data_IF_524684524234
#
_entry.id   IF_524684524234
#
_cell.length_a   1.000
_cell.length_b   1.000
_cell.length_c   1.000
_cell.angle_alpha   90.00
_cell.angle_beta   90.00
_cell.angle_gamma   90.00
#
_symmetry.space_group_name_H-M   'P 1'
#
loop_
_entity.id
_entity.type
_entity.pdbx_description
1 polymer ?
#
# COMPACT_ATOMS: atom_id res chain seq x y z
N UNK A 1 -8.10 -10.79 -24.89
CA UNK A 1 -7.76 -10.11 -24.27
C UNK A 1 -6.60 -9.84 -23.19
N UNK A 2 -5.42 -9.49 -23.24
CA UNK A 2 -4.67 -9.28 -22.60
C UNK A 2 -5.36 -8.80 -20.93
N UNK A 3 -5.38 -9.60 -19.84
CA UNK A 3 -5.73 -9.19 -18.58
C UNK A 3 -4.76 -7.95 -17.83
N UNK A 4 -4.77 -6.79 -17.87
CA UNK A 4 -3.82 -5.81 -17.15
C UNK A 4 -4.06 -6.25 -16.09
N UNK A 5 -2.85 -6.89 -15.36
CA UNK A 5 -2.77 -7.35 -13.84
C UNK A 5 -2.84 -6.49 -13.54
N UNK A 6 -4.49 -6.26 -12.08
CA UNK A 6 -4.01 -5.69 -11.10
C UNK A 6 -3.31 -5.18 -10.49
N UNK A 7 -2.24 -4.48 -10.52
CA UNK A 7 -1.19 -4.22 -8.96
C UNK A 7 -1.92 -3.93 -7.64
N UNK A 8 -3.20 -4.17 -7.81
CA UNK A 8 -3.84 -4.45 -6.29
C UNK A 8 -3.24 -6.00 -5.52
N UNK A 9 -3.49 -6.64 -6.19
CA UNK A 9 -2.70 -7.63 -5.23
C UNK A 9 -1.76 -7.85 -5.00
N UNK A 10 -0.22 -7.37 -5.62
CA UNK A 10 0.92 -6.91 -5.00
C UNK A 10 0.63 -5.77 -3.95
N UNK A 11 0.62 -4.82 -4.07
CA UNK A 11 0.05 -3.96 -3.18
C UNK A 11 -0.46 -4.15 -2.28
N UNK A 12 -1.07 -5.35 -1.51
CA UNK A 12 -2.10 -6.42 -0.57
C UNK A 12 -0.72 -7.06 0.01
N UNK A 13 -0.13 -7.39 -0.26
CA UNK A 13 1.28 -8.60 -0.34
C UNK A 13 2.06 -7.09 0.24
N UNK A 14 2.58 -6.42 -0.52
CA UNK A 14 3.87 -5.12 0.24
C UNK A 14 2.97 -5.11 1.08
N UNK A 15 1.95 -4.39 1.55
CA UNK A 15 1.48 -3.67 2.64
C UNK A 15 1.13 -4.83 3.26
N UNK A 16 0.80 -6.03 3.32
CA UNK A 16 0.89 -7.12 4.73
C UNK A 16 2.07 -7.47 5.34
N UNK A 17 3.03 -7.26 4.37
CA UNK A 17 4.36 -7.91 4.76
C UNK A 17 5.14 -6.23 5.39
N UNK A 18 4.52 -5.19 5.28
CA UNK A 18 4.83 -4.32 5.90
C UNK A 18 4.56 -3.65 7.18
N UNK A 19 3.35 -4.49 7.22
CA UNK A 19 2.04 -4.34 8.38
C UNK A 19 3.32 -5.15 9.91
N UNK A 20 3.25 -6.84 9.08
CA UNK A 20 4.20 -7.35 9.99
C UNK A 20 5.32 -6.74 10.76
N UNK A 21 5.84 -6.41 9.26
CA UNK A 21 7.66 -5.84 10.03
C UNK A 21 7.24 -4.76 11.10
N UNK A 22 6.61 -4.11 10.87
CA UNK A 22 6.01 -2.52 11.64
C UNK A 22 5.56 -3.37 12.76
N UNK A 23 4.61 -3.79 12.78
CA UNK A 23 4.44 -4.13 14.06
C UNK A 23 5.09 -5.06 14.85
N UNK A 24 6.22 -5.87 14.42
CA UNK A 24 7.53 -6.22 15.09
C UNK A 24 8.31 -4.96 15.79
N UNK A 25 8.86 -4.00 14.88
CA UNK A 25 9.26 -2.94 15.00
C UNK A 25 8.83 -2.32 16.18
N UNK A 26 7.26 -2.03 15.95
CA UNK A 26 6.36 -1.29 17.34
C UNK A 26 6.54 -2.05 18.50
N UNK A 27 6.29 -3.44 18.87
CA UNK A 27 6.40 -3.71 19.41
C UNK A 27 7.71 -4.42 20.03
N UNK A 28 8.69 -3.85 19.76
CA UNK A 28 10.55 -3.91 20.15
C UNK A 28 10.78 -2.50 20.69
N UNK A 29 10.02 -1.52 20.09
CA UNK A 29 9.94 -0.22 20.24
C UNK A 29 9.29 -0.16 21.79
N UNK A 30 7.84 -0.93 21.52
CA UNK A 30 7.37 -0.23 23.06
C UNK A 30 8.13 -1.67 24.34
N UNK A 31 8.67 -2.76 24.15
CA UNK A 31 9.38 -3.21 25.06
C UNK A 31 10.90 -2.05 25.97
N UNK A 32 11.65 -1.93 24.64
CA UNK A 32 12.35 -0.96 25.26
C UNK A 32 12.27 0.51 25.27
N UNK A 33 10.85 0.93 25.35
CA UNK A 33 10.66 2.29 25.74
C UNK A 33 10.60 2.40 27.30
N UNK A 34 10.77 1.74 28.20
CA UNK A 34 11.05 2.17 29.26
C UNK A 34 12.56 2.42 29.97
N UNK A 35 13.53 1.84 29.11
CA UNK A 35 14.97 2.12 29.29
C UNK A 35 15.11 3.44 28.29
N UNK A 36 14.67 4.10 28.39
CA UNK A 36 15.00 5.73 27.41
C UNK A 36 15.09 6.57 28.52
N UNK A 37 15.56 7.75 28.57
CA UNK A 37 15.89 8.43 29.84
C UNK A 37 14.52 9.43 30.00
N UNK A 38 14.50 10.00 31.20
CA UNK A 38 12.92 9.96 31.46
C UNK A 38 12.50 11.41 30.75
N UNK A 39 13.93 12.42 30.62
CA UNK A 39 12.95 13.27 29.65
C UNK A 39 12.40 13.08 28.53
N UNK A 40 13.28 12.21 27.59
CA UNK A 40 12.49 11.83 26.24
C UNK A 40 11.46 10.94 26.44
N UNK A 41 10.92 10.11 27.57
CA UNK A 41 9.89 9.66 27.85
C UNK A 41 8.58 10.84 28.04
N UNK A 42 8.98 11.68 29.12
CA UNK A 42 8.01 12.46 29.43
C UNK A 42 8.02 14.18 28.11
N UNK A 43 8.84 13.96 27.28
CA UNK A 43 8.44 14.88 26.52
C UNK A 43 6.97 15.46 26.07
N UNK A 44 6.52 16.46 26.57
CA UNK A 44 4.96 16.95 25.99
C UNK A 44 4.17 16.53 26.64
N UNK A 45 4.87 16.03 28.44
CA UNK A 45 4.17 15.57 29.19
C UNK A 45 3.68 13.81 28.92
N UNK A 46 4.77 13.18 28.22
CA UNK A 46 4.42 11.91 27.68
C UNK A 46 4.08 11.19 26.56
N UNK A 47 3.02 12.40 26.06
CA UNK A 47 2.45 12.22 24.82
C UNK A 47 3.23 12.29 23.15
N UNK A 48 4.14 12.59 23.49
CA UNK A 48 5.25 13.29 21.61
C UNK A 48 5.87 11.77 21.24
N UNK A 49 6.38 11.37 22.55
CA UNK A 49 7.51 9.98 21.84
C UNK A 49 6.18 8.76 21.78
N UNK A 50 4.90 8.23 22.43
CA UNK A 50 3.96 7.49 21.61
C UNK A 50 3.29 8.36 19.85
N UNK A 51 3.10 9.92 20.06
CA UNK A 51 2.88 10.15 19.29
C UNK A 51 3.20 9.99 17.85
N UNK A 52 4.77 10.12 17.70
CA UNK A 52 5.96 9.96 16.84
C UNK A 52 5.89 8.58 16.26
N UNK A 53 5.74 7.65 17.16
CA UNK A 53 5.93 6.15 17.33
C UNK A 53 4.57 5.86 16.00
N UNK A 54 3.20 6.34 16.39
CA UNK A 54 2.18 6.01 15.80
C UNK A 54 2.39 6.80 14.19
N UNK A 55 3.21 8.18 13.91
CA UNK A 55 3.22 8.55 12.79
C UNK A 55 4.82 8.14 12.43
N UNK A 56 5.15 7.39 12.69
CA UNK A 56 5.87 6.72 12.01
C UNK A 56 5.44 5.36 11.09
N UNK A 57 4.68 4.65 12.34
CA UNK A 57 3.62 3.25 11.87
C UNK A 57 3.13 3.89 10.78
N UNK A 58 2.93 4.83 10.28
CA UNK A 58 1.79 5.16 9.46
C UNK A 58 2.61 5.72 8.25
N UNK A 59 3.56 6.18 8.31
CA UNK A 59 4.37 6.76 7.07
C UNK A 59 5.02 5.70 6.74
N UNK A 60 5.71 4.48 7.36
CA UNK A 60 6.16 3.18 6.75
C UNK A 60 5.08 2.40 5.99
N UNK A 61 4.22 2.21 5.75
CA UNK A 61 3.28 1.73 5.74
C UNK A 61 2.71 2.29 4.23
N UNK A 62 2.38 3.83 4.56
CA UNK A 62 1.80 4.48 3.44
C UNK A 62 2.91 4.09 2.06
N UNK A 63 4.27 4.79 3.01
CA UNK A 63 5.90 4.55 1.63
C UNK A 63 5.45 3.32 1.12
N UNK A 64 5.20 1.99 1.92
CA UNK A 64 5.21 0.35 1.47
C UNK A 64 3.91 0.18 0.33
N UNK A 65 2.69 0.83 0.78
CA UNK A 65 1.58 0.78 -0.36
C UNK A 65 2.05 1.61 -1.43
N UNK A 66 3.22 2.36 -1.68
CA UNK A 66 3.71 3.52 -2.76
C UNK A 66 4.45 2.68 -3.77
N UNK A 67 5.36 1.71 -3.15
CA UNK A 67 5.83 0.56 -4.15
C UNK A 67 5.30 -0.17 -4.86
N UNK A 68 3.57 -0.39 -4.74
CA UNK A 68 2.91 -0.69 -5.20
C UNK A 68 2.06 -0.48 -6.97
N UNK A 69 2.13 0.87 -6.97
CA UNK A 69 2.04 1.65 -8.05
C UNK A 69 0.14 1.48 -8.64
N UNK A 70 -0.28 1.06 -7.93
CA UNK A 70 -1.87 0.86 -8.15
C UNK A 70 -2.58 2.06 -7.86
N UNK A 71 -3.30 2.31 -8.74
CA UNK A 71 -4.24 3.76 -8.96
C UNK A 71 -5.85 3.62 -8.24
N UNK A 72 -5.83 2.68 -7.80
CA UNK A 72 -6.62 1.94 -7.07
C UNK A 72 -7.02 3.44 -6.01
N UNK A 73 -8.88 3.55 -5.62
CA UNK A 73 -9.17 4.15 -4.61
C UNK A 73 -9.29 3.34 -3.55
N UNK A 74 -8.97 2.20 -3.11
CA UNK A 74 -9.21 1.50 -2.20
C UNK A 74 -8.16 0.91 -1.72
N UNK A 75 -6.79 1.79 -2.35
CA UNK A 75 -5.23 1.45 -1.76
C UNK A 75 -5.20 2.36 -0.52
N UNK A 76 -6.12 3.25 0.15
CA UNK A 76 -5.59 4.60 1.11
C UNK A 76 -6.49 3.57 2.15
N UNK A 77 -7.96 3.33 1.89
CA UNK A 77 -8.54 2.23 2.90
C UNK A 77 -7.81 1.17 3.50
N UNK A 78 -6.78 0.23 2.64
CA UNK A 78 -5.95 -0.82 3.10
C UNK A 78 -4.90 -0.42 3.86
N UNK A 79 -4.03 0.43 3.34
CA UNK A 79 -3.32 1.18 4.44
C UNK A 79 -3.53 1.69 5.60
N UNK A 80 -4.90 2.23 5.60
CA UNK A 80 -5.59 2.50 6.89
C UNK A 80 -5.34 1.26 7.68
N UNK A 81 -6.17 0.24 7.26
CA UNK A 81 -6.46 -1.00 7.98
C UNK A 81 -5.00 -1.41 8.32
N UNK A 82 -4.18 -1.53 7.47
CA UNK A 82 -3.05 -2.11 7.62
C UNK A 82 -1.90 -1.48 9.46
N UNK A 83 -1.99 0.30 8.79
CA UNK A 83 -1.64 1.10 9.94
C UNK A 83 -2.15 0.55 11.48
N UNK A 84 -3.50 0.31 11.21
CA UNK A 84 -4.34 -0.08 12.32
C UNK A 84 -4.08 -1.29 13.01
N UNK A 85 -4.36 -2.52 12.00
CA UNK A 85 -3.18 -4.07 12.51
C UNK A 85 -1.99 -3.54 12.96
N UNK A 86 -0.64 -3.28 12.16
CA UNK A 86 0.35 -3.03 12.49
C UNK A 86 0.72 -2.54 13.96
N UNK A 87 -0.30 -1.43 14.38
CA UNK A 87 -0.02 -0.82 16.05
C UNK A 87 -1.24 -1.78 16.70
N UNK A 88 -2.27 -2.59 16.73
CA UNK A 88 -2.25 -3.54 17.45
C UNK A 88 -1.96 -5.02 17.86
N UNK A 89 -1.27 -5.33 16.73
CA UNK A 89 -0.31 -6.33 16.44
C UNK A 89 0.81 -6.28 17.50
N UNK A 90 1.26 -5.07 17.28
CA UNK A 90 2.80 -4.41 17.81
C UNK A 90 2.39 -4.31 19.34
N UNK A 91 1.36 -4.05 19.58
CA UNK A 91 0.85 -3.62 21.16
C UNK A 91 0.66 -4.81 21.63
N UNK A 92 0.04 -5.69 21.32
CA UNK A 92 0.11 -7.37 21.88
C UNK A 92 1.54 -7.95 22.03
N UNK A 93 2.27 -7.93 20.71
CA UNK A 93 3.44 -8.40 20.64
C UNK A 93 4.60 -7.76 21.93
N UNK A 94 4.54 -6.57 21.96
CA UNK A 94 5.48 -6.07 23.30
C UNK A 94 4.97 -6.19 24.62
N UNK A 95 3.47 -6.22 24.56
CA UNK A 95 3.02 -6.70 26.19
C UNK A 95 3.52 -8.03 26.07
N UNK A 96 3.18 -9.10 25.19
CA UNK A 96 3.63 -10.48 25.65
C UNK A 96 5.01 -10.59 26.00
N UNK A 97 5.46 -10.04 25.22
CA UNK A 97 7.51 -9.81 25.25
C UNK A 97 7.48 -9.41 26.71
N UNK A 98 6.95 -8.12 27.36
CA UNK A 98 6.93 -7.80 28.21
C UNK A 98 6.44 -8.76 29.30
N UNK A 99 5.07 -9.17 28.97
CA UNK A 99 4.68 -9.20 30.82
C UNK A 99 5.63 -11.09 31.07
N UNK A 100 5.41 -11.79 29.77
CA UNK A 100 6.05 -13.66 29.90
C UNK A 100 7.74 -12.90 29.59
N UNK A 101 7.95 -13.19 29.07
CA UNK A 101 9.54 -12.72 28.36
C UNK A 101 10.52 -12.21 29.37
N UNK A 102 9.70 -10.99 29.37
CA UNK A 102 11.09 -9.67 30.23
C UNK A 102 11.08 -10.31 31.66
N UNK A 103 10.14 -10.90 32.05
CA UNK A 103 10.41 -11.48 33.54
C UNK A 103 10.83 -12.49 33.71
N UNK A 104 11.42 -13.29 32.58
CA UNK A 104 12.70 -14.48 32.92
C UNK A 104 11.98 -15.48 32.87
N UNK A 105 10.00 -15.83 32.39
CA UNK A 105 9.62 -17.18 32.33
C UNK A 105 9.74 -17.57 30.81
N UNK A 106 10.45 -18.76 30.62
CA UNK A 106 10.93 -19.26 29.26
C UNK A 106 9.77 -19.56 28.94
N UNK A 107 9.47 -19.73 27.45
CA UNK A 107 8.20 -20.53 26.83
C UNK A 107 8.34 -21.63 26.77
N UNK A 108 8.45 -22.46 27.03
CA UNK A 108 8.84 -23.76 26.85
C UNK A 108 7.92 -24.74 25.70
N UNK A 109 6.59 -24.08 25.21
CA UNK A 109 6.27 -24.96 23.98
C UNK A 109 4.98 -23.71 23.60
N UNK A 110 4.64 -23.93 21.96
CA UNK A 110 4.01 -23.38 20.98
C UNK A 110 3.01 -22.73 22.00
N UNK A 111 2.09 -24.32 22.26
CA UNK A 111 0.91 -24.23 22.68
C UNK A 111 0.93 -23.20 23.56
N UNK A 112 1.50 -22.82 25.19
CA UNK A 112 1.71 -22.24 25.92
C UNK A 112 2.09 -20.65 25.31
N UNK A 113 3.15 -20.32 24.36
CA UNK A 113 2.82 -19.31 23.38
C UNK A 113 1.71 -19.01 22.98
N UNK A 114 1.09 -19.08 22.57
CA UNK A 114 -0.36 -18.71 21.77
C UNK A 114 -0.94 -18.60 22.68
N UNK A 115 -1.26 -19.63 24.38
CA UNK A 115 -2.40 -19.05 24.86
C UNK A 115 -1.91 -17.93 26.01
N UNK A 116 -0.73 -17.32 26.10
CA UNK A 116 -0.18 -16.62 26.58
C UNK A 116 -0.51 -15.08 25.49
N UNK A 117 -0.27 -15.59 24.25
CA UNK A 117 -0.56 -14.53 23.39
C UNK A 117 -2.24 -14.20 23.22
N UNK A 118 -3.07 -15.38 23.18
CA UNK A 118 -4.44 -14.62 23.26
C UNK A 118 -4.87 -14.06 24.55
N UNK A 119 -4.40 -14.21 25.65
CA UNK A 119 -4.59 -13.85 26.77
C UNK A 119 -4.47 -12.46 27.46
N UNK A 120 -3.25 -12.11 26.21
CA UNK A 120 -2.91 -10.84 26.38
C UNK A 120 -3.60 -9.89 24.54
N UNK A 121 -3.66 -10.94 24.32
CA UNK A 121 -4.99 -10.01 23.21
C UNK A 121 -6.19 -9.66 23.93
N UNK A 122 -6.69 -10.44 24.85
CA UNK A 122 -7.95 -10.18 25.34
C UNK A 122 -7.74 -9.31 26.12
N UNK A 123 -6.42 -8.70 27.39
CA UNK A 123 -6.20 -7.95 28.12
C UNK A 123 -6.12 -6.70 26.84
N UNK A 124 -5.49 -6.46 26.12
CA UNK A 124 -5.08 -5.53 25.06
C UNK A 124 -6.96 -4.93 24.32
N UNK A 125 -7.22 -5.71 24.24
CA UNK A 125 -8.62 -5.47 23.75
C UNK A 125 -9.36 -4.64 24.82
N UNK A 126 -9.70 -4.95 26.30
CA UNK A 126 -9.93 -3.99 27.55
C UNK A 126 -9.11 -2.88 27.53
N UNK A 127 -7.82 -2.59 27.56
CA UNK A 127 -7.34 -1.25 27.90
C UNK A 127 -7.21 -0.39 26.61
N UNK A 128 -7.90 -0.83 25.38
CA UNK A 128 -7.90 -0.55 24.19
C UNK A 128 -9.26 -0.01 24.25
N UNK A 129 -10.22 -0.19 24.95
CA UNK A 129 -11.48 0.56 25.09
C UNK A 129 -11.78 1.14 26.02
N UNK A 130 -10.80 1.44 27.34
CA UNK A 130 -10.69 1.92 28.56
C UNK A 130 -10.05 3.18 28.73
N UNK A 131 -8.85 3.42 27.44
CA UNK A 131 -8.18 4.88 27.57
C UNK A 131 -8.58 5.29 26.12
N UNK A 132 -8.40 6.80 26.16
CA UNK A 132 -8.63 7.68 25.25
C UNK A 132 -7.21 7.69 24.12
N UNK A 133 -6.44 7.56 25.06
CA UNK A 133 -4.62 7.74 24.07
C UNK A 133 -4.43 6.59 23.78
N UNK A 134 -5.00 5.58 23.18
CA UNK A 134 -4.84 4.25 22.65
C UNK A 134 -5.68 4.66 21.42
N UNK A 135 -6.48 5.00 21.47
CA UNK A 135 -7.52 5.71 20.12
C UNK A 135 -6.80 6.86 19.83
N UNK A 136 -6.54 7.66 20.31
CA UNK A 136 -5.56 8.85 19.87
C UNK A 136 -4.56 8.26 18.55
N UNK A 137 -3.49 7.22 19.15
CA UNK A 137 -1.97 6.95 18.52
C UNK A 137 -2.91 6.31 17.24
N UNK A 138 -4.10 5.32 17.38
CA UNK A 138 -4.59 4.34 16.27
C UNK A 138 -4.89 5.24 14.91
N UNK A 139 -5.61 6.64 15.76
CA UNK A 139 -6.39 7.70 14.57
C UNK A 139 -5.21 8.57 13.96
N UNK A 140 -3.65 8.72 14.67
CA UNK A 140 -2.13 9.35 14.02
C UNK A 140 -2.07 8.35 13.20
N UNK A 141 -2.01 7.09 13.01
CA UNK A 141 -1.17 6.02 12.70
C UNK A 141 -1.72 6.24 11.07
N UNK A 142 -3.30 5.65 11.12
CA UNK A 142 -4.10 5.23 10.37
C UNK A 142 -4.76 6.65 9.50
N UNK A 143 -4.83 7.96 10.14
CA UNK A 143 -4.83 9.05 9.67
C UNK A 143 -3.88 9.19 8.65
N UNK A 144 -2.15 9.35 9.18
CA UNK A 144 -0.91 9.79 8.31
C UNK A 144 -0.80 8.63 7.20
N UNK A 145 -1.31 7.21 7.49
CA UNK A 145 -1.39 6.40 6.16
C UNK A 145 -2.50 6.34 5.06
N UNK A 146 -3.44 6.95 5.59
CA UNK A 146 -4.59 7.47 4.72
C UNK A 146 -4.07 8.89 3.78
N UNK A 147 -3.94 9.79 4.79
CA UNK A 147 -3.56 11.27 3.86
C UNK A 147 -3.04 10.88 2.86
N UNK A 148 -1.67 10.55 3.32
CA UNK A 148 -0.39 9.78 2.27
C UNK A 148 -0.48 9.26 0.93
N UNK A 149 -1.53 7.95 1.83
CA UNK A 149 -2.02 7.05 0.29
C UNK A 149 -2.77 7.95 -0.92
N UNK A 150 -3.56 8.50 -0.13
CA UNK A 150 -5.10 9.40 -0.86
C UNK A 150 -4.30 10.46 -1.72
N UNK A 151 -3.24 11.25 -1.22
CA UNK A 151 -3.10 12.48 -1.72
C UNK A 151 -2.31 11.92 -2.98
N UNK A 152 -1.13 10.64 -2.76
CA UNK A 152 -0.57 9.65 -3.73
C UNK A 152 -1.72 9.57 -4.87
N UNK A 153 -2.81 8.81 -4.41
CA UNK A 153 -3.65 8.67 -5.70
C UNK A 153 -4.26 9.86 -6.63
N UNK A 154 -4.21 10.65 -5.64
CA UNK A 154 -4.65 12.14 -6.13
C UNK A 154 -3.78 12.74 -7.04
N UNK A 155 -2.82 12.72 -6.74
CA UNK A 155 -1.47 13.01 -7.50
C UNK A 155 -1.17 11.86 -9.02
N UNK A 156 -1.50 11.02 -9.32
CA UNK A 156 -1.09 10.34 -9.84
C UNK A 156 -2.78 10.53 -10.81
N UNK A 157 -3.72 10.65 -10.38
CA UNK A 157 -4.67 10.58 -10.80
C UNK A 157 -4.86 12.15 -12.35
N UNK A 158 -4.42 12.87 -11.13
CA UNK A 158 -4.08 14.15 -11.51
C UNK A 158 -3.19 14.22 -12.89
N UNK A 159 -2.18 13.72 -12.73
CA UNK A 159 -0.79 13.50 -13.67
C UNK A 159 -1.86 12.41 -14.78
N UNK A 160 -2.65 11.50 -14.66
CA UNK A 160 -3.09 10.60 -15.60
C UNK A 160 -4.04 11.89 -16.84
N UNK A 161 -5.06 12.52 -15.97
CA UNK A 161 -5.77 13.45 -16.44
C UNK A 161 -5.05 14.61 -17.49
N UNK A 162 -3.40 14.75 -16.82
CA UNK A 162 -2.64 15.64 -17.85
C UNK A 162 -2.14 15.50 -19.05
N UNK A 163 -1.96 13.83 -18.63
CA UNK A 163 -0.92 13.37 -19.69
C UNK A 163 -2.01 12.98 -21.51
N UNK A 164 -3.59 12.40 -20.37
CA UNK A 164 -4.58 12.30 -21.37
C UNK A 164 -4.84 13.60 -22.20
N UNK A 165 -4.77 15.03 -21.55
CA UNK A 165 -5.22 15.86 -21.86
C UNK A 165 -4.62 16.73 -22.86
N UNK A 166 -3.18 16.73 -22.89
CA UNK A 166 -1.99 16.64 -23.49
C UNK A 166 -1.75 15.86 -25.07
N UNK A 167 -2.41 14.73 -24.45
CA UNK A 167 -2.40 13.42 -25.48
C UNK A 167 -3.81 14.06 -26.28
N UNK A 168 -4.98 14.80 -26.03
CA UNK A 168 -5.72 14.95 -26.98
C UNK A 168 -5.66 16.39 -27.38
N UNK A 169 -4.86 17.20 -26.89
CA UNK A 169 -4.42 18.60 -27.35
C UNK A 169 -3.13 18.59 -28.18
N UNK A 170 -2.46 17.37 -28.84
CA UNK A 170 -2.02 16.92 -29.67
C UNK A 170 -2.93 16.78 -30.63
N UNK A 171 -2.64 18.18 -31.56
CA UNK A 171 -3.70 17.35 -32.89
C UNK A 171 -3.27 16.31 -33.38
N UNK A 172 -3.98 15.38 -33.99
CA UNK A 172 -3.41 13.66 -34.51
C UNK A 172 -2.45 14.21 -35.62
N UNK A 173 -1.43 13.57 -35.52
CA UNK A 173 -0.11 14.01 -36.47
C UNK A 173 -0.10 13.33 -37.27
N UNK A 174 -1.43 12.85 -37.81
CA UNK A 174 -2.54 12.14 -39.43
C UNK A 174 -3.24 12.98 -39.47
N UNK A 175 -3.71 14.14 -39.33
CA UNK A 175 -4.25 15.23 -40.08
C UNK A 175 -3.46 16.78 -40.67
N UNK A 176 -2.34 16.18 -40.74
CA UNK A 176 -2.03 17.38 -41.75
C UNK A 176 -3.01 16.96 -42.74
N UNK A 177 -3.92 18.27 -42.99
CA UNK A 177 -4.88 18.43 -44.26
C UNK A 177 -3.99 18.44 -45.09
N UNK A 178 -4.02 17.36 -45.81
CA UNK A 178 -3.91 17.65 -47.58
C UNK A 178 -4.17 19.11 -48.21
N UNK A 179 -2.93 20.05 -48.08
CA UNK A 179 -2.82 20.74 -49.12
C UNK A 179 -2.94 20.37 -50.47
N UNK A 180 -3.83 19.54 -51.02
CA UNK A 180 -3.70 19.29 -52.39
C UNK A 180 -3.16 20.36 -53.21
N UNK A 181 -2.48 20.96 -53.41
CA UNK A 181 -2.17 21.99 -54.90
C UNK A 181 -3.04 21.03 -55.92
N UNK A 182 -3.71 21.74 -56.87
CA UNK A 182 -5.30 21.41 -57.32
C UNK A 182 -4.38 20.82 -58.39
N UNK A 183 -3.52 20.28 -58.87
CA UNK A 183 -2.75 19.84 -60.23
C UNK A 183 -2.16 18.47 -59.40
N UNK A 184 -2.17 17.30 -58.97
CA UNK A 184 -1.62 16.18 -58.65
C UNK A 184 -2.43 14.93 -59.08
N UNK A 185 -2.04 14.62 -60.22
CA UNK A 185 -3.03 13.12 -60.51
C UNK A 185 -2.87 12.08 -59.48
N UNK A 186 -4.18 11.64 -59.02
CA UNK A 186 -4.38 11.04 -58.21
C UNK A 186 -3.92 9.70 -58.42
N UNK A 187 -3.14 9.51 -57.25
CA UNK A 187 -2.33 7.74 -56.96
C UNK A 187 -3.37 6.83 -56.38
N UNK A 188 -2.75 5.77 -57.43
CA UNK A 188 -4.15 4.90 -56.54
C UNK A 188 -4.41 4.65 -55.05
N UNK A 189 -5.25 4.22 -54.43
CA UNK A 189 -5.40 3.72 -53.22
C UNK A 189 -4.44 2.32 -53.49
N UNK A 190 -3.70 2.50 -52.27
CA UNK A 190 -2.64 1.37 -51.44
C UNK A 190 -3.71 0.55 -51.27
N UNK A 191 -3.33 -1.05 -51.78
CA UNK A 191 -4.19 -1.94 -51.51
C UNK A 191 -4.10 -2.18 -49.76
N UNK A 192 -5.77 -2.23 -49.47
CA UNK A 192 -5.37 -2.65 -48.01
C UNK A 192 -4.82 -4.20 -47.94
N UNK A 193 -4.47 -4.26 -46.76
CA UNK A 193 -3.60 -5.75 -46.88
C UNK A 193 -5.01 -6.56 -46.69
N UNK A 194 -5.40 -7.26 -47.22
CA UNK A 194 -6.52 -8.54 -47.16
C UNK A 194 -6.12 -9.17 -45.73
N UNK A 195 -7.25 -9.26 -44.55
CA UNK A 195 -6.32 -10.49 -43.79
C UNK A 195 -6.58 -11.78 -44.18
N UNK A 196 -6.22 -13.03 -43.67
CA UNK A 196 -5.87 -14.24 -44.09
C UNK A 196 -6.89 -15.48 -44.07
N UNK A 197 -7.03 -15.58 -45.36
CA UNK A 197 -8.31 -16.02 -46.07
C UNK A 197 -8.31 -17.44 -45.45
N UNK A 198 -8.54 -18.16 -43.98
CA UNK A 198 -9.03 -19.38 -43.25
C UNK A 198 -9.57 -20.74 -44.15
N UNK A 199 -10.01 -19.93 -45.88
CA UNK A 199 -10.64 -20.98 -46.27
C UNK A 199 -10.04 -21.58 -47.34
N UNK A 200 -8.97 -21.30 -47.87
CA UNK A 200 -8.02 -21.59 -49.08
C UNK A 200 -7.56 -23.53 -49.00
N UNK A 201 -7.93 -24.22 -50.09
CA UNK A 201 -7.50 -25.78 -49.42
C UNK A 201 -5.98 -25.43 -49.36
N UNK A 202 -5.42 -26.29 -49.19
CA UNK A 202 -3.74 -26.40 -49.05
C UNK A 202 -3.32 -26.89 -50.65
N UNK A 203 -2.32 -25.96 -51.22
CA UNK A 203 -1.79 -26.50 -52.41
C UNK A 203 -0.90 -26.83 -52.11
N UNK A 204 -1.12 -28.97 -52.49
CA UNK A 204 -0.54 -29.80 -52.68
C UNK A 204 0.47 -30.15 -53.81
N UNK A 205 1.35 -28.77 -54.08
CA UNK A 205 2.40 -28.95 -54.60
C UNK A 205 3.71 -30.43 -54.60
N UNK A 206 3.61 -31.19 -55.98
CA UNK A 206 4.27 -32.40 -55.94
C UNK A 206 5.34 -31.82 -56.50
N UNK A 207 6.79 -32.47 -55.81
CA UNK A 207 8.33 -32.71 -56.19
C UNK A 207 8.88 -33.78 -55.24
#
# INVERSE_FOLDING_TARGET
MSHKRSGLLRGLIIGLIAALLTAAAYGTWLFYRGQLPYDVRWLGGGIVLPAAGAFAVGLVIALAHWAARARSLFLPFTAALYALAAMVLGWIGGHTAFNTIGIGFPVETIDTFLDILKQTASMTASLFLASPDHWRDLTIAAGTALLLTLLRVLRLRRRARLDQGAAAEKPPADQEADYRAPFEPLQAAKPATAPPNLFSPPDRGEA
#
